data_IF_642689625637
#
_entry.id   IF_642689625637
#
_cell.length_a   1.000
_cell.length_b   1.000
_cell.length_c   1.000
_cell.angle_alpha   90.00
_cell.angle_beta   90.00
_cell.angle_gamma   90.00
#
_symmetry.space_group_name_H-M   'P 1'
#
loop_
_entity.id
_entity.type
_entity.pdbx_description
1 polymer ?
#
# COMPACT_ATOMS: atom_id res chain seq x y z
N UNK A 1 10.50 19.08 0.60
CA UNK A 1 9.78 17.74 0.30
C UNK A 1 8.33 17.82 1.57
N UNK A 2 7.46 17.67 0.99
CA UNK A 2 6.15 17.56 2.11
C UNK A 2 6.20 16.67 2.04
N UNK A 3 5.80 15.74 3.48
CA UNK A 3 5.17 14.55 3.67
C UNK A 3 4.08 14.31 4.94
N UNK A 4 4.12 13.02 4.49
CA UNK A 4 2.33 12.64 5.15
C UNK A 4 2.85 11.40 5.61
N UNK A 5 2.85 11.55 6.93
CA UNK A 5 2.68 9.57 8.11
C UNK A 5 1.59 9.39 8.36
N UNK A 6 1.06 8.51 8.05
CA UNK A 6 0.19 7.51 8.89
C UNK A 6 0.24 6.75 9.67
N UNK A 7 0.24 5.99 10.52
CA UNK A 7 -0.15 4.57 11.22
C UNK A 7 -1.42 4.23 11.66
N UNK A 8 -1.18 2.73 11.42
CA UNK A 8 -2.74 2.21 12.26
C UNK A 8 -1.89 0.59 13.27
N UNK A 9 -3.10 0.50 13.97
CA UNK A 9 -2.60 -1.04 14.73
C UNK A 9 -3.12 -1.63 14.29
N UNK A 10 -2.89 -2.55 13.75
CA UNK A 10 -3.66 -4.14 13.05
C UNK A 10 -3.15 -5.26 13.88
N UNK A 11 -4.74 -5.81 14.20
CA UNK A 11 -4.69 -7.17 15.12
C UNK A 11 -4.17 -8.37 14.47
N UNK A 12 -3.19 -8.34 13.76
CA UNK A 12 -2.56 -9.39 13.33
C UNK A 12 -1.19 -9.41 13.22
N UNK A 13 -0.13 -10.57 13.26
CA UNK A 13 0.91 -10.84 13.46
C UNK A 13 1.61 -10.06 12.23
N UNK A 14 2.87 -9.82 12.38
CA UNK A 14 3.76 -9.63 11.15
C UNK A 14 3.48 -9.61 10.25
N UNK A 15 3.93 -11.45 9.85
CA UNK A 15 3.47 -11.73 8.99
C UNK A 15 3.05 -11.81 8.23
N UNK A 16 1.32 -11.95 8.52
CA UNK A 16 0.24 -12.04 8.34
C UNK A 16 -0.37 -10.12 7.46
N UNK A 17 0.57 -9.15 8.54
CA UNK A 17 0.35 -8.42 7.38
C UNK A 17 1.49 -7.73 6.77
N UNK A 18 2.28 -8.48 6.72
CA UNK A 18 2.89 -8.51 5.52
C UNK A 18 2.59 -8.89 4.13
N UNK A 19 2.47 -10.27 4.86
CA UNK A 19 1.78 -10.85 3.01
C UNK A 19 0.41 -10.59 3.02
N UNK A 20 -0.10 -9.68 3.43
CA UNK A 20 -1.40 -8.42 3.06
C UNK A 20 -1.07 -7.65 1.68
N UNK A 21 0.47 -6.81 2.00
CA UNK A 21 0.89 -6.13 1.54
C UNK A 21 1.44 -6.62 0.02
N UNK A 22 1.64 -7.49 0.20
CA UNK A 22 2.53 -8.38 -1.04
C UNK A 22 1.45 -8.76 -1.75
N UNK A 23 0.67 -8.69 -1.86
CA UNK A 23 -1.14 -9.25 -2.23
C UNK A 23 -1.85 -7.34 -2.93
N UNK A 24 -0.89 -6.49 -2.93
CA UNK A 24 -1.32 -4.96 -2.91
C UNK A 24 -1.98 -4.78 -4.17
N UNK A 25 -1.83 -5.68 -5.20
CA UNK A 25 -2.51 -5.36 -6.55
C UNK A 25 -4.04 -6.32 -6.28
N UNK A 26 -4.10 -6.86 -5.20
CA UNK A 26 -5.47 -7.36 -5.06
C UNK A 26 -6.58 -6.33 -4.13
N UNK A 27 -5.76 -5.83 -3.70
CA UNK A 27 -6.94 -4.73 -2.42
C UNK A 27 -6.54 -3.27 -3.36
N UNK A 28 -5.55 -2.90 -3.71
CA UNK A 28 -5.22 -1.41 -4.22
C UNK A 28 -6.85 -0.88 -5.37
N UNK A 29 -7.30 -1.80 -6.26
CA UNK A 29 -8.23 -1.61 -6.93
C UNK A 29 -9.19 -0.92 -6.12
N UNK A 30 -9.65 -1.52 -4.62
CA UNK A 30 -11.07 -1.50 -3.66
C UNK A 30 -10.66 0.01 -3.20
N UNK A 31 -9.92 0.37 -3.45
CA UNK A 31 -9.78 1.71 -2.74
C UNK A 31 -10.65 2.49 -3.53
N UNK A 32 -11.53 3.85 -2.74
CA UNK A 32 -12.26 4.35 -3.21
C UNK A 32 -11.53 5.67 -4.29
N UNK A 33 -10.38 6.14 -4.34
CA UNK A 33 -10.15 6.77 -5.17
C UNK A 33 -9.59 6.17 -6.63
N UNK A 34 -9.60 4.40 -6.41
CA UNK A 34 -8.60 3.78 -7.55
C UNK A 34 -9.78 3.66 -8.14
N UNK A 35 -9.73 3.06 -9.23
CA UNK A 35 -10.42 1.96 -10.59
C UNK A 35 -9.72 0.61 -10.94
N UNK A 36 -8.61 0.76 -11.18
CA UNK A 36 -7.73 -0.47 -11.65
C UNK A 36 -6.49 -0.60 -11.18
N UNK A 37 -5.73 -1.68 -11.48
CA UNK A 37 -4.09 -1.53 -10.98
C UNK A 37 -3.49 -2.58 -12.00
N UNK A 38 -3.01 -2.46 -13.11
CA UNK A 38 -2.69 -2.74 -14.15
C UNK A 38 -0.99 -3.45 -14.46
N UNK A 39 -0.23 -4.52 -14.51
CA UNK A 39 0.25 -5.29 -14.25
C UNK A 39 0.49 -6.43 -15.17
N UNK A 40 1.89 -6.29 -15.85
CA UNK A 40 2.15 -7.84 -16.15
C UNK A 40 1.84 -8.82 -15.66
N UNK A 41 0.88 -9.99 -16.24
CA UNK A 41 0.32 -10.81 -15.06
C UNK A 41 1.13 -12.17 -15.36
N UNK A 42 2.25 -12.00 -16.43
CA UNK A 42 2.77 -13.69 -16.53
C UNK A 42 3.85 -13.94 -15.77
N UNK A 43 3.91 -13.09 -14.38
CA UNK A 43 4.53 -13.48 -13.39
C UNK A 43 4.14 -12.80 -11.98
N UNK A 44 4.56 -13.31 -10.96
CA UNK A 44 3.95 -12.96 -9.53
C UNK A 44 3.96 -11.26 -9.22
N UNK A 45 3.33 -10.60 -8.45
CA UNK A 45 3.22 -9.17 -8.57
C UNK A 45 4.25 -8.28 -7.87
N UNK A 46 4.57 -8.94 -6.69
CA UNK A 46 5.28 -8.36 -5.96
C UNK A 46 6.73 -8.73 -5.89
N UNK A 47 7.83 -7.85 -6.14
CA UNK A 47 9.24 -7.68 -6.40
C UNK A 47 9.85 -6.78 -6.72
N UNK A 48 10.97 -6.89 -6.26
CA UNK A 48 11.82 -5.53 -5.95
C UNK A 48 12.18 -4.96 -7.73
N UNK A 49 11.77 -4.35 -8.01
CA UNK A 49 11.99 -3.67 -9.82
C UNK A 49 10.50 -3.68 -10.46
N UNK A 50 9.25 -3.97 -10.16
CA UNK A 50 7.97 -4.41 -10.46
C UNK A 50 7.41 -3.38 -10.44
N UNK A 51 7.09 -2.71 -11.99
CA UNK A 51 6.57 -1.88 -12.26
C UNK A 51 4.81 -2.20 -12.45
N UNK A 52 4.28 -1.18 -12.10
CA UNK A 52 2.68 -1.30 -12.28
C UNK A 52 1.60 0.24 -12.56
N UNK A 53 0.80 0.10 -13.21
CA UNK A 53 0.20 1.29 -13.41
C UNK A 53 -1.11 1.34 -12.03
N UNK A 54 -1.64 2.36 -11.61
CA UNK A 54 -2.38 3.05 -10.64
C UNK A 54 -3.68 3.72 -11.39
N UNK A 55 -4.57 3.20 -11.84
CA UNK A 55 -5.45 4.30 -12.88
C UNK A 55 -6.42 5.03 -11.51
N UNK A 56 -6.66 5.97 -11.66
CA UNK A 56 -7.57 6.13 -10.68
C UNK A 56 -9.26 6.64 -11.26
N UNK A 57 -10.16 7.06 -10.24
CA UNK A 57 -11.34 7.21 -10.82
C UNK A 57 -11.59 8.01 -11.61
N UNK A 58 -11.02 8.94 -11.84
CA UNK A 58 -11.03 10.56 -12.77
C UNK A 58 -9.72 9.86 -14.23
N UNK A 59 -9.56 8.95 -13.97
CA UNK A 59 -8.89 8.57 -15.16
C UNK A 59 -7.36 9.02 -15.02
N UNK A 60 -6.82 9.45 -14.46
CA UNK A 60 -5.39 9.65 -13.91
C UNK A 60 -4.74 8.47 -13.50
N UNK A 61 -3.61 7.86 -14.69
CA UNK A 61 -2.67 6.83 -14.76
C UNK A 61 -1.72 7.49 -13.57
N UNK A 62 -0.60 6.01 -12.58
CA UNK A 62 0.38 6.81 -12.04
C UNK A 62 0.89 5.75 -12.33
N UNK A 63 2.78 5.74 -12.69
CA UNK A 63 3.19 4.90 -13.40
C UNK A 63 4.05 4.44 -11.95
N UNK A 64 3.96 4.06 -11.44
CA UNK A 64 4.64 2.69 -10.53
C UNK A 64 5.87 1.70 -10.57
N UNK A 65 6.75 2.15 -9.54
CA UNK A 65 7.88 0.92 -9.25
C UNK A 65 7.81 0.28 -7.94
N UNK A 66 8.19 -0.69 -7.84
CA UNK A 66 8.92 -1.33 -5.79
C UNK A 66 9.74 -1.45 -5.92
N UNK A 67 10.56 -0.44 -5.52
CA UNK A 67 11.69 0.17 -6.03
C UNK A 67 12.46 -0.58 -5.26
N UNK A 68 12.22 -0.36 -3.44
CA UNK A 68 12.88 -1.40 -2.77
C UNK A 68 11.95 -2.43 -1.91
N UNK A 69 12.57 -3.84 -1.83
CA UNK A 69 11.84 -4.32 -0.82
C UNK A 69 13.02 -5.26 0.43
N UNK A 70 12.42 -4.65 1.48
CA UNK A 70 13.66 -4.80 2.76
C UNK A 70 12.71 -6.22 3.62
N UNK A 71 13.08 -7.23 3.22
CA UNK A 71 12.01 -8.97 3.94
C UNK A 71 12.46 -8.48 5.07
N UNK A 72 13.59 -8.23 5.47
CA UNK A 72 14.28 -8.33 7.34
C UNK A 72 13.17 -7.00 7.85
N UNK A 73 13.44 -5.94 7.38
CA UNK A 73 12.50 -4.98 8.07
C UNK A 73 11.23 -4.97 8.30
N UNK A 74 10.79 -5.80 7.20
CA UNK A 74 9.20 -5.71 6.38
C UNK A 74 8.81 -4.32 5.97
N UNK A 75 9.83 -3.81 5.27
CA UNK A 75 9.47 -2.74 4.63
C UNK A 75 9.53 -2.41 3.09
N UNK A 76 8.70 -1.64 2.45
CA UNK A 76 8.97 -1.52 1.06
C UNK A 76 9.19 0.05 0.76
N UNK A 77 9.90 0.13 -0.16
CA UNK A 77 9.92 2.09 -1.06
C UNK A 77 9.10 1.44 -2.41
N UNK A 78 8.14 2.18 -2.60
CA UNK A 78 7.22 2.82 -3.87
C UNK A 78 7.50 3.78 -4.47
N UNK A 79 8.41 3.63 -5.78
CA UNK A 79 8.27 5.71 -6.70
C UNK A 79 7.17 5.37 -7.92
N UNK A 80 6.15 6.49 -7.36
CA UNK A 80 5.16 6.83 -8.28
C UNK A 80 5.38 8.44 -9.45
N UNK A 81 4.73 8.34 -10.01
CA UNK A 81 4.94 9.59 -10.94
C UNK A 81 3.70 9.65 -12.01
N UNK A 82 3.39 11.00 -12.02
CA UNK A 82 2.23 11.23 -13.64
C UNK A 82 2.88 12.48 -13.49
N UNK A 83 3.51 12.40 -15.07
CA UNK A 83 3.86 13.86 -15.62
C UNK A 83 4.80 14.27 -14.80
N UNK A 84 4.96 15.75 -14.23
CA UNK A 84 5.98 16.40 -13.95
C UNK A 84 6.31 15.77 -12.30
N UNK A 85 4.86 15.33 -12.11
CA UNK A 85 4.20 14.70 -10.20
C UNK A 85 5.03 13.52 -10.18
N UNK A 86 5.88 13.80 -8.78
CA UNK A 86 6.49 12.24 -8.39
C UNK A 86 5.94 12.14 -7.00
N UNK A 87 5.66 10.87 -6.39
CA UNK A 87 5.75 10.57 -4.91
C UNK A 87 6.28 9.13 -4.58
N UNK A 88 6.92 9.42 -3.36
CA UNK A 88 7.47 8.31 -2.95
C UNK A 88 7.07 7.66 -1.66
N UNK A 89 6.67 6.74 -1.91
CA UNK A 89 5.89 5.91 -0.88
C UNK A 89 6.65 4.60 -0.20
N UNK A 90 6.87 4.98 1.29
CA UNK A 90 7.11 4.16 2.26
C UNK A 90 6.30 3.40 2.92
N UNK A 91 5.60 1.94 3.02
CA UNK A 91 5.29 1.07 3.73
C UNK A 91 5.75 0.14 4.64
N UNK A 92 5.58 0.06 5.98
CA UNK A 92 6.61 -0.89 6.93
C UNK A 92 5.25 -1.52 8.38
N UNK A 93 6.02 -2.21 8.46
CA UNK A 93 5.22 -3.14 9.61
C UNK A 93 5.83 -3.30 10.51
N UNK A 94 5.77 -2.73 11.81
CA UNK A 94 6.47 -3.19 13.23
C UNK A 94 5.83 -4.04 13.92
N UNK A 95 6.51 -4.83 14.66
CA UNK A 95 5.48 -5.56 15.85
C UNK A 95 5.27 -4.94 17.27
N UNK A 96 4.44 -5.10 17.59
CA UNK A 96 3.32 -4.20 18.64
C UNK A 96 3.64 -5.87 19.68
N UNK A 97 3.46 -7.16 19.41
CA UNK A 97 3.32 -8.39 20.22
C UNK A 97 2.94 -9.10 19.19
N UNK A 98 3.05 -10.75 19.60
CA UNK A 98 2.71 -11.90 18.80
C UNK A 98 1.42 -11.66 17.84
N UNK A 99 0.28 -10.79 18.03
CA UNK A 99 -0.75 -10.61 17.96
C UNK A 99 -1.35 -9.68 17.13
N UNK A 100 -0.60 -8.15 17.24
CA UNK A 100 -0.69 -7.10 16.94
C UNK A 100 0.34 -6.66 16.30
N UNK A 101 0.20 -5.51 15.44
CA UNK A 101 1.27 -4.76 14.46
C UNK A 101 1.07 -3.79 14.22
N UNK A 102 1.65 -2.80 13.46
CA UNK A 102 1.47 -1.35 13.45
C UNK A 102 2.18 -1.21 11.88
N UNK A 103 1.18 -0.42 11.50
CA UNK A 103 1.41 -0.42 9.88
C UNK A 103 1.46 1.17 10.13
N UNK A 104 2.73 1.09 9.00
CA UNK A 104 2.98 2.27 8.80
C UNK A 104 2.72 3.09 7.29
N UNK A 105 2.35 4.05 6.57
CA UNK A 105 2.34 4.47 5.52
C UNK A 105 2.91 6.08 5.45
N UNK A 106 4.06 6.38 4.83
CA UNK A 106 4.67 7.96 4.26
C UNK A 106 4.57 7.84 3.09
N UNK A 107 4.60 9.20 2.60
CA UNK A 107 4.01 9.51 1.02
C UNK A 107 5.12 10.69 1.31
N UNK A 108 5.68 10.78 0.44
CA UNK A 108 6.48 12.07 -0.06
C UNK A 108 6.54 12.36 -1.17
N UNK A 109 6.10 13.99 -1.58
CA UNK A 109 6.51 14.39 -2.67
C UNK A 109 7.20 15.30 -2.90
N UNK A 110 8.70 14.68 -3.64
CA UNK A 110 9.93 15.52 -3.57
C UNK A 110 9.88 16.92 -4.78
N UNK A 111 10.60 17.74 -4.90
CA UNK A 111 10.60 18.96 -5.74
C UNK A 111 9.51 19.74 -5.24
N UNK A 112 9.63 20.76 -6.16
CA UNK A 112 9.21 22.31 -6.55
C UNK A 112 7.32 21.90 -6.80
N UNK A 113 7.24 20.90 -7.84
CA UNK A 113 5.96 21.06 -7.71
C UNK A 113 5.30 19.66 -7.11
N UNK A 114 6.02 18.54 -6.42
CA UNK A 114 5.56 17.77 -5.59
C UNK A 114 4.88 18.42 -4.15
N UNK A 115 5.94 20.20 -3.64
CA UNK A 115 5.58 20.65 -2.73
C UNK A 115 4.37 21.26 -2.82
N UNK A 116 4.24 22.06 -4.41
CA UNK A 116 2.74 22.82 -4.92
C UNK A 116 1.66 21.79 -4.65
N UNK A 117 1.94 20.62 -5.29
CA UNK A 117 0.57 19.20 -4.83
C UNK A 117 0.28 19.26 -3.40
N UNK A 118 0.87 19.12 -2.78
CA UNK A 118 0.97 18.43 -1.38
C UNK A 118 0.28 19.48 -0.55
N UNK A 119 0.60 21.23 -0.76
CA UNK A 119 0.17 22.11 -0.21
C UNK A 119 -1.67 22.45 -0.99
N UNK A 120 -2.13 21.81 -2.16
CA UNK A 120 -3.37 22.13 -2.41
C UNK A 120 -3.95 20.85 -2.22
N UNK A 121 -3.41 19.80 -1.62
CA UNK A 121 -4.27 18.57 -1.80
C UNK A 121 -4.14 17.67 -1.20
N UNK A 122 -3.85 18.88 0.69
CA UNK A 122 -3.35 17.93 1.89
C UNK A 122 -4.73 17.26 2.41
N UNK A 123 -5.77 17.31 2.96
CA UNK A 123 -6.83 16.72 3.16
C UNK A 123 -7.37 15.97 2.23
N UNK A 124 -7.24 15.87 0.82
CA UNK A 124 -7.20 14.27 0.35
C UNK A 124 -6.26 13.65 0.04
N UNK A 125 -5.25 13.86 0.81
CA UNK A 125 -3.90 13.03 0.38
C UNK A 125 -3.82 12.09 2.17
N UNK A 126 -4.58 13.19 3.05
CA UNK A 126 -4.73 12.19 4.76
C UNK A 126 -5.64 11.08 4.00
N UNK A 127 -7.05 11.69 3.66
CA UNK A 127 -8.17 10.44 3.68
C UNK A 127 -7.35 9.67 2.97
N UNK A 128 -7.36 9.51 1.52
CA UNK A 128 -6.08 8.65 0.99
C UNK A 128 -5.35 7.52 1.86
N UNK A 129 -4.50 8.36 2.56
CA UNK A 129 -3.83 7.26 3.32
C UNK A 129 -4.26 6.96 4.71
N UNK A 130 -5.31 6.96 5.26
CA UNK A 130 -5.95 6.95 5.78
C UNK A 130 -6.73 4.99 5.54
N UNK A 131 -7.35 5.66 4.44
CA UNK A 131 -8.37 4.30 3.56
C UNK A 131 -6.77 3.35 3.69
N UNK A 132 -5.92 3.55 2.94
CA UNK A 132 -5.38 2.74 2.09
C UNK A 132 -4.57 1.61 3.48
N UNK A 133 -4.46 2.20 4.79
CA UNK A 133 -4.31 1.35 5.91
C UNK A 133 -5.10 0.50 6.45
N UNK A 134 -6.52 1.25 6.16
CA UNK A 134 -7.21 0.19 6.85
C UNK A 134 -8.20 -0.76 5.66
N UNK A 135 -7.47 -0.40 4.46
CA UNK A 135 -8.08 -1.39 3.70
C UNK A 135 -7.18 -2.83 3.49
N UNK A 136 -5.74 -2.78 4.02
CA UNK A 136 -4.55 -3.01 4.05
C UNK A 136 -4.60 -4.03 5.23
N UNK A 137 -5.34 -3.70 6.31
CA UNK A 137 -5.21 -4.24 7.46
C UNK A 137 -6.70 -4.80 7.79
N UNK A 138 -7.41 -4.42 6.53
CA UNK A 138 -8.83 -5.51 6.24
C UNK A 138 -8.56 -6.59 5.75
N UNK A 139 -7.15 -6.62 4.80
CA UNK A 139 -6.87 -7.85 4.08
C UNK A 139 -5.85 -8.65 4.79
N UNK A 140 -5.01 -8.13 5.66
CA UNK A 140 -4.10 -8.93 6.63
C UNK A 140 -5.33 -9.99 7.13
N UNK A 141 -6.55 -9.08 8.21
CA UNK A 141 -7.83 -9.95 9.08
C UNK A 141 -8.33 -11.08 8.13
N UNK A 142 -8.52 -10.90 6.91
CA UNK A 142 -8.68 -11.67 6.15
C UNK A 142 -8.15 -13.19 6.10
N UNK A 143 -6.49 -13.25 5.77
CA UNK A 143 -6.12 -13.79 5.31
C UNK A 143 -5.55 -14.88 6.80
N UNK A 144 -6.12 -14.46 7.54
CA UNK A 144 -6.05 -15.03 8.97
C UNK A 144 -7.36 -16.25 9.07
N UNK A 145 -8.33 -15.54 8.40
CA UNK A 145 -9.68 -16.16 8.26
C UNK A 145 -9.82 -17.26 7.70
N UNK A 146 -9.10 -17.34 6.48
CA UNK A 146 -9.73 -18.62 5.39
C UNK A 146 -9.02 -20.19 6.43
N UNK A 147 -8.26 -19.67 7.14
CA UNK A 147 -7.23 -20.95 7.18
C UNK A 147 -8.63 -21.24 8.16
N UNK A 148 -9.12 -21.20 8.98
CA UNK A 148 -10.87 -21.61 9.73
C UNK A 148 -11.43 -21.90 9.06
N UNK A 149 -11.90 -21.18 8.03
CA UNK A 149 -13.24 -21.38 7.32
C UNK A 149 -13.30 -22.64 6.83
N UNK A 150 -11.81 -22.45 5.73
CA UNK A 150 -11.68 -23.54 4.94
C UNK A 150 -11.26 -25.25 5.75
N UNK A 151 -10.82 -24.91 7.02
CA UNK A 151 -11.52 -26.10 7.54
C UNK A 151 -12.84 -26.64 8.08
N UNK A 152 -13.22 -25.61 7.85
CA UNK A 152 -14.52 -26.10 8.49
C UNK A 152 -15.54 -26.79 7.42
N UNK A 153 -15.12 -26.04 5.99
CA UNK A 153 -16.33 -26.44 5.03
C UNK A 153 -15.87 -27.49 4.64
N UNK A 154 -14.96 -28.06 5.16
CA UNK A 154 -14.56 -29.48 3.90
C UNK A 154 -15.27 -30.26 5.34
N UNK A 155 -15.50 -30.03 5.91
CA UNK A 155 -16.64 -30.75 6.36
C UNK A 155 -17.08 -30.98 6.65
#
# INVERSE_FOLDING_TARGET
MKTYVETLACPTSVSQAWAALKEMNLWLPTLSTNRAVNYDRSDGFFYQGRTYEVVTREGVTMDSEIYLVDEAEKKVEIHASHSILKSLLTCSVERIDDHRCKLTRTQAYPGVFGFVFATFFDHRESGETSEYLEVWAHHAQMLTRPHVTSTVADR
#
